data_IF_562608864608
#
_entry.id   IF_562608864608
#
_cell.length_a   1.000
_cell.length_b   1.000
_cell.length_c   1.000
_cell.angle_alpha   90.00
_cell.angle_beta   90.00
_cell.angle_gamma   90.00
#
_symmetry.space_group_name_H-M   'P 1'
#
loop_
_entity.id
_entity.type
_entity.pdbx_description
1 polymer ?
#
# COMPACT_ATOMS: atom_id res chain seq x y z
N UNK A 1 11.95 -31.40 -70.79
CA UNK A 1 11.93 -30.35 -70.14
C UNK A 1 10.57 -31.14 -69.53
N UNK A 2 10.24 -29.64 -67.95
CA UNK A 2 9.53 -29.97 -66.79
C UNK A 2 10.25 -30.86 -65.65
N UNK A 3 10.59 -30.79 -64.75
CA UNK A 3 10.96 -30.87 -63.30
C UNK A 3 10.42 -29.95 -62.66
N UNK A 4 9.90 -30.64 -61.33
CA UNK A 4 9.37 -28.89 -60.49
C UNK A 4 10.20 -28.55 -59.09
N UNK A 5 10.65 -27.25 -59.03
CA UNK A 5 11.73 -27.07 -57.79
C UNK A 5 10.75 -26.77 -56.79
N UNK A 6 10.59 -27.93 -55.71
CA UNK A 6 10.27 -27.14 -54.60
C UNK A 6 11.15 -26.41 -54.21
N UNK A 7 10.78 -24.77 -53.91
CA UNK A 7 10.52 -23.70 -53.05
C UNK A 7 10.26 -24.38 -51.40
N UNK A 8 11.24 -24.64 -50.87
CA UNK A 8 10.77 -24.77 -48.98
C UNK A 8 11.03 -23.08 -48.48
N UNK A 9 9.74 -22.48 -48.64
CA UNK A 9 9.63 -21.17 -47.59
C UNK A 9 9.58 -21.32 -46.66
N UNK A 10 10.75 -20.82 -45.80
CA UNK A 10 11.13 -20.83 -44.53
C UNK A 10 10.00 -19.42 -43.90
N UNK A 11 8.77 -20.29 -43.24
CA UNK A 11 8.69 -19.31 -42.55
C UNK A 11 8.93 -19.14 -41.35
N UNK A 12 10.10 -17.93 -41.01
CA UNK A 12 10.79 -17.53 -39.90
C UNK A 12 9.13 -16.93 -38.96
N UNK A 13 8.91 -17.76 -38.09
CA UNK A 13 8.00 -17.32 -36.79
C UNK A 13 8.81 -16.48 -36.05
N UNK A 14 8.69 -15.12 -36.31
CA UNK A 14 9.06 -14.20 -35.24
C UNK A 14 8.23 -14.42 -34.13
N UNK A 15 8.33 -15.71 -33.17
CA UNK A 15 8.06 -15.63 -31.82
C UNK A 15 8.87 -14.04 -31.09
N UNK A 16 7.60 -13.07 -31.23
CA UNK A 16 7.47 -11.85 -30.32
C UNK A 16 7.38 -12.33 -28.89
N UNK A 17 8.26 -12.86 -28.07
CA UNK A 17 8.84 -12.72 -27.27
C UNK A 17 8.80 -11.54 -26.55
N UNK A 18 7.11 -10.79 -26.57
CA UNK A 18 7.40 -10.03 -25.18
C UNK A 18 8.50 -10.29 -23.79
N UNK A 19 9.07 -9.41 -23.32
CA UNK A 19 9.71 -9.84 -22.64
C UNK A 19 9.09 -9.50 -21.02
N UNK A 20 8.92 -10.75 -20.66
CA UNK A 20 8.19 -11.20 -19.54
C UNK A 20 8.77 -10.22 -19.00
N UNK A 21 7.97 -9.00 -18.54
CA UNK A 21 8.37 -8.34 -16.86
C UNK A 21 8.20 -9.07 -16.00
N UNK A 22 9.89 -9.48 -15.52
CA UNK A 22 10.33 -9.56 -14.42
C UNK A 22 9.62 -9.00 -13.23
N UNK A 23 8.56 -10.12 -12.48
CA UNK A 23 8.13 -9.33 -11.39
C UNK A 23 8.87 -9.02 -10.14
N UNK A 24 9.08 -7.98 -9.82
CA UNK A 24 10.54 -7.17 -9.25
C UNK A 24 9.70 -6.62 -8.07
N UNK A 25 8.74 -7.20 -7.38
CA UNK A 25 8.01 -6.51 -6.02
C UNK A 25 6.92 -7.32 -5.46
N UNK A 26 6.65 -7.89 -4.38
CA UNK A 26 5.43 -8.76 -3.75
C UNK A 26 4.53 -7.84 -3.97
N UNK A 27 4.24 -6.52 -4.31
CA UNK A 27 3.34 -5.86 -4.35
C UNK A 27 2.55 -6.58 -5.36
N UNK A 28 3.46 -7.20 -6.14
CA UNK A 28 2.00 -7.71 -7.04
C UNK A 28 0.97 -8.57 -6.80
N UNK A 29 1.29 -9.31 -5.88
CA UNK A 29 0.16 -10.06 -5.21
C UNK A 29 -1.48 -9.28 -5.15
N UNK A 30 -0.80 -7.98 -4.69
CA UNK A 30 -2.24 -7.27 -4.48
C UNK A 30 -3.37 -7.10 -6.12
N UNK A 31 -2.53 -7.20 -7.08
CA UNK A 31 -3.21 -6.92 -8.80
C UNK A 31 -2.94 -8.90 -9.02
N UNK A 32 -2.85 -10.07 -8.58
CA UNK A 32 -3.09 -11.36 -8.77
C UNK A 32 -3.45 -11.79 -7.79
N UNK A 33 -4.99 -11.58 -7.16
CA UNK A 33 -5.46 -12.46 -5.91
C UNK A 33 -5.26 -13.60 -6.15
N UNK A 34 -4.40 -14.40 -5.11
CA UNK A 34 -4.51 -15.68 -4.59
C UNK A 34 -6.35 -16.04 -4.44
N UNK A 35 -6.37 -16.70 -5.57
CA UNK A 35 -8.05 -17.41 -5.58
C UNK A 35 -7.92 -18.31 -4.04
N UNK A 36 -8.79 -18.88 -3.57
CA UNK A 36 -8.89 -19.50 -1.86
C UNK A 36 -8.44 -21.20 -2.33
N UNK A 37 -7.17 -21.51 -1.71
CA UNK A 37 -6.89 -22.25 -2.06
C UNK A 37 -7.73 -23.86 -1.41
N UNK A 38 -9.24 -24.11 -1.58
CA UNK A 38 -9.77 -25.06 -1.67
C UNK A 38 -9.03 -26.34 -2.45
N UNK A 39 -8.50 -26.96 -2.77
CA UNK A 39 -7.83 -27.80 -3.42
C UNK A 39 -6.69 -28.05 -2.74
N UNK A 40 -6.52 -28.50 -1.67
CA UNK A 40 -5.70 -28.95 -0.86
C UNK A 40 -5.58 -30.76 -1.20
N UNK A 41 -4.82 -31.31 -2.95
CA UNK A 41 -5.17 -32.05 -3.25
C UNK A 41 -3.46 -32.66 -3.04
N UNK A 42 -3.14 -33.90 -2.68
CA UNK A 42 -1.60 -34.17 -2.79
C UNK A 42 -1.22 -34.16 -4.14
N UNK A 43 -0.29 -33.83 -4.69
CA UNK A 43 0.91 -33.65 -5.53
C UNK A 43 0.25 -31.75 -6.32
N UNK A 44 -0.12 -31.51 -6.19
CA UNK A 44 -0.13 -29.77 -6.65
C UNK A 44 1.25 -29.13 -6.01
N UNK A 45 1.93 -28.76 -7.49
CA UNK A 45 3.31 -27.73 -6.91
C UNK A 45 3.11 -26.94 -6.23
N UNK A 46 3.98 -26.38 -5.74
CA UNK A 46 3.86 -25.38 -4.60
C UNK A 46 3.62 -24.21 -4.83
N UNK A 47 2.52 -23.69 -4.53
CA UNK A 47 1.97 -21.61 -4.85
C UNK A 47 2.85 -20.72 -5.12
N UNK A 48 4.19 -21.33 -4.36
CA UNK A 48 5.25 -20.07 -3.64
C UNK A 48 6.09 -20.03 -4.63
N UNK A 49 5.74 -21.19 -5.66
CA UNK A 49 7.17 -21.11 -7.20
C UNK A 49 6.57 -19.99 -7.97
N UNK A 50 5.25 -19.97 -8.08
CA UNK A 50 4.60 -19.22 -9.33
C UNK A 50 4.22 -18.22 -8.93
N UNK A 51 4.44 -17.62 -7.51
CA UNK A 51 3.91 -16.42 -7.03
C UNK A 51 4.66 -15.47 -7.79
N UNK A 52 4.39 -14.41 -8.46
CA UNK A 52 5.57 -13.92 -9.16
C UNK A 52 6.07 -12.46 -8.17
N UNK A 53 7.39 -11.69 -7.92
CA UNK A 53 7.72 -10.93 -6.92
C UNK A 53 8.78 -11.15 -6.11
N UNK A 54 8.19 -11.95 -5.35
CA UNK A 54 8.73 -12.95 -3.95
C UNK A 54 10.50 -12.87 -4.32
N UNK A 55 10.91 -12.04 -3.58
CA UNK A 55 12.59 -12.47 -3.12
C UNK A 55 12.94 -13.98 -2.91
N UNK A 56 13.66 -14.55 -2.98
CA UNK A 56 14.26 -16.01 -2.45
C UNK A 56 13.74 -16.23 -1.04
N UNK A 57 14.53 -15.11 0.02
CA UNK A 57 13.70 -15.33 1.26
C UNK A 57 12.18 -14.75 1.86
N UNK A 58 11.43 -14.45 1.06
CA UNK A 58 10.12 -14.07 0.74
C UNK A 58 9.37 -15.91 0.60
N UNK A 59 10.12 -16.29 -0.13
CA UNK A 59 9.46 -17.47 -1.32
C UNK A 59 9.90 -18.98 0.11
N UNK A 60 10.72 -18.48 0.96
CA UNK A 60 11.23 -19.39 2.32
C UNK A 60 10.04 -19.03 3.14
N UNK A 61 9.63 -17.99 3.24
CA UNK A 61 8.39 -17.44 4.38
C UNK A 61 6.75 -18.36 3.69
N UNK A 62 7.02 -17.70 2.23
CA UNK A 62 5.59 -18.58 1.79
C UNK A 62 5.48 -20.27 1.56
N UNK A 63 6.80 -20.66 2.18
CA UNK A 63 6.54 -22.27 2.04
C UNK A 63 6.34 -22.36 3.33
N UNK A 64 6.88 -21.59 4.20
CA UNK A 64 6.32 -21.79 6.00
C UNK A 64 4.65 -21.88 6.09
N UNK A 65 4.70 -20.47 5.64
CA UNK A 65 3.45 -19.33 5.94
C UNK A 65 1.97 -19.33 4.54
N UNK A 66 1.83 -20.38 3.80
CA UNK A 66 1.36 -20.48 2.75
C UNK A 66 -0.06 -19.86 2.88
N UNK A 67 -1.29 -20.51 4.12
CA UNK A 67 -1.93 -19.09 4.53
C UNK A 67 -2.10 -17.96 4.33
N UNK A 68 -0.80 -17.53 4.85
CA UNK A 68 -0.35 -15.94 4.95
C UNK A 68 -0.73 -14.86 3.60
N UNK A 69 -0.51 -15.89 2.48
CA UNK A 69 -0.13 -15.07 1.09
C UNK A 69 -1.50 -14.49 0.92
N UNK A 70 -2.70 -15.00 1.25
CA UNK A 70 -3.69 -14.33 0.42
C UNK A 70 -4.24 -13.05 1.54
N UNK A 71 -3.89 -13.13 2.71
CA UNK A 71 -3.73 -11.69 3.14
C UNK A 71 -2.47 -10.89 3.22
N UNK A 72 -1.58 -11.60 2.88
CA UNK A 72 -0.48 -10.45 2.67
C UNK A 72 -0.99 -9.48 1.42
N UNK A 73 -1.68 -10.01 0.29
CA UNK A 73 -1.97 -9.94 -0.65
C UNK A 73 -3.07 -8.52 -0.81
N UNK A 74 -4.39 -9.05 0.25
CA UNK A 74 -5.35 -8.13 0.49
C UNK A 74 -4.26 -6.98 1.51
N UNK A 75 -3.46 -7.07 1.84
CA UNK A 75 -2.67 -6.15 3.06
C UNK A 75 -2.35 -5.07 1.84
N UNK A 76 -1.50 -5.50 0.63
CA UNK A 76 -0.76 -4.90 -0.64
C UNK A 76 -1.87 -3.97 -1.30
N UNK A 77 -2.96 -4.39 -1.47
CA UNK A 77 -3.98 -3.98 -2.22
C UNK A 77 -4.92 -2.40 -1.46
N UNK A 78 -4.80 -3.09 0.09
CA UNK A 78 -5.52 -2.29 0.63
C UNK A 78 -4.79 -0.93 0.77
N UNK A 79 -3.58 -1.18 0.89
CA UNK A 79 -2.22 -0.21 1.17
C UNK A 79 -1.90 0.62 0.05
N UNK A 80 -2.19 -0.12 -1.57
CA UNK A 80 -2.40 0.67 -2.53
C UNK A 80 -3.78 1.70 -2.85
N UNK A 81 -4.41 1.04 -2.55
CA UNK A 81 -6.05 1.97 -2.40
C UNK A 81 -5.55 3.30 -1.49
N UNK A 82 -4.93 3.20 -0.40
CA UNK A 82 -4.87 4.32 0.68
C UNK A 82 -3.85 4.87 0.09
N UNK A 83 -2.97 4.82 -0.50
CA UNK A 83 -1.95 5.55 -1.18
C UNK A 83 -2.57 5.87 -2.12
N UNK A 84 -3.15 5.60 -3.17
CA UNK A 84 -3.97 6.35 -4.05
C UNK A 84 -5.08 7.32 -3.93
N UNK A 85 -5.51 7.04 -2.65
CA UNK A 85 -6.57 7.98 -1.91
C UNK A 85 -5.64 9.02 -1.42
N UNK A 86 -4.42 8.97 -0.64
CA UNK A 86 -3.92 9.57 -0.07
C UNK A 86 -3.16 10.73 -1.19
N UNK A 87 -2.94 10.38 -1.71
CA UNK A 87 -2.10 11.09 -3.37
C UNK A 87 -3.21 11.68 -4.35
N UNK A 88 -4.43 11.12 -4.20
CA UNK A 88 -5.53 11.69 -5.50
C UNK A 88 -5.48 13.48 -6.02
N UNK A 89 -4.82 14.25 -4.83
CA UNK A 89 -4.75 15.17 -5.51
C UNK A 89 -3.19 16.10 -5.45
N UNK A 90 -2.26 14.80 -5.95
CA UNK A 90 -0.79 15.52 -5.52
C UNK A 90 -0.37 14.94 -7.17
N UNK A 91 0.87 15.71 -7.98
CA UNK A 91 1.01 14.91 -8.90
C UNK A 91 1.53 13.85 -9.66
N UNK A 92 1.82 13.16 -8.54
CA UNK A 92 2.11 11.48 -8.07
C UNK A 92 1.19 11.28 -7.61
N UNK A 93 0.24 10.69 -7.84
CA UNK A 93 -0.99 10.15 -7.49
C UNK A 93 -1.15 8.61 -7.15
N UNK A 94 0.22 7.94 -6.58
CA UNK A 94 -0.03 6.72 -6.51
C UNK A 94 -0.53 5.85 -7.42
N UNK A 95 -0.88 6.10 -8.57
CA UNK A 95 -1.09 5.42 -9.79
C UNK A 95 -0.42 3.71 -10.16
N UNK A 96 -0.90 2.79 -10.45
CA UNK A 96 -0.22 1.86 -10.23
C UNK A 96 0.16 1.61 -12.31
N UNK A 97 1.74 1.26 -12.74
CA UNK A 97 1.72 1.41 -13.72
C UNK A 97 2.02 -0.26 -14.40
N UNK A 98 1.43 -1.30 -13.56
CA UNK A 98 1.50 -2.31 -13.95
C UNK A 98 1.13 -3.78 -13.38
N UNK A 99 0.80 -4.68 -13.54
CA UNK A 99 0.56 -5.54 -12.91
C UNK A 99 1.47 -6.42 -11.89
N UNK A 100 2.89 -6.08 -12.08
CA UNK A 100 4.13 -6.82 -11.82
C UNK A 100 4.90 -5.41 -11.27
N UNK A 101 5.85 -4.90 -11.49
CA UNK A 101 6.25 -3.63 -10.48
C UNK A 101 5.40 -2.95 -9.51
N UNK A 102 3.73 -3.33 -10.08
CA UNK A 102 3.18 -2.12 -9.10
C UNK A 102 3.19 -0.65 -9.35
N UNK A 103 4.06 0.11 -8.96
CA UNK A 103 4.72 1.11 -8.77
C UNK A 103 5.71 1.51 -9.86
N UNK A 104 6.10 0.84 -10.39
CA UNK A 104 6.82 1.22 -11.57
C UNK A 104 8.59 1.94 -11.29
N UNK A 105 9.12 2.36 -12.24
CA UNK A 105 9.85 2.61 -11.90
C UNK A 105 10.68 3.68 -11.15
N UNK A 106 9.30 4.44 -10.35
CA UNK A 106 9.60 5.30 -9.15
C UNK A 106 9.80 5.21 -8.08
N UNK A 107 9.45 3.21 -8.15
CA UNK A 107 10.38 3.07 -6.55
C UNK A 107 11.69 2.24 -6.66
N UNK A 108 12.72 3.03 -7.63
CA UNK A 108 14.02 3.11 -8.42
C UNK A 108 14.94 4.41 -7.28
N UNK A 109 13.88 5.53 -7.58
CA UNK A 109 14.33 6.49 -6.53
C UNK A 109 14.16 6.42 -4.89
N UNK A 110 14.83 6.87 -4.36
CA UNK A 110 14.77 6.90 -2.75
C UNK A 110 14.46 8.47 -2.02
N UNK A 111 13.08 8.41 -3.18
CA UNK A 111 12.07 9.74 -2.77
C UNK A 111 11.20 9.76 -1.87
N UNK A 112 10.75 10.84 -1.36
CA UNK A 112 9.61 10.83 -0.08
C UNK A 112 8.20 9.92 -0.76
N UNK A 113 8.05 10.02 -1.58
CA UNK A 113 6.34 9.14 -2.33
C UNK A 113 7.21 7.30 -1.55
N UNK A 114 8.77 6.99 -2.77
CA UNK A 114 8.85 5.42 -2.22
C UNK A 114 8.95 5.52 -0.29
N UNK A 115 9.38 6.40 0.16
CA UNK A 115 9.32 6.30 1.95
C UNK A 115 7.61 5.97 2.33
N UNK A 116 6.44 6.57 1.55
CA UNK A 116 5.42 6.54 2.30
C UNK A 116 4.88 5.40 1.60
N UNK A 117 5.11 4.67 0.51
CA UNK A 117 4.69 3.77 -0.17
C UNK A 117 5.29 2.34 0.38
N UNK A 118 6.47 2.17 0.89
CA UNK A 118 6.81 1.09 1.99
C UNK A 118 6.29 1.27 2.78
N UNK A 119 5.64 2.29 4.06
CA UNK A 119 5.57 2.31 5.19
C UNK A 119 4.20 2.00 5.21
N UNK A 120 3.23 2.55 4.15
CA UNK A 120 1.59 2.30 4.09
C UNK A 120 1.75 0.82 3.55
N UNK A 121 2.92 0.31 2.85
CA UNK A 121 2.55 -1.41 2.51
C UNK A 121 3.09 -2.15 3.74
N UNK A 122 3.98 -1.82 4.58
CA UNK A 122 4.24 -2.94 5.47
C UNK A 122 2.99 -2.69 6.84
N UNK A 123 2.49 -1.46 6.52
CA UNK A 123 0.89 -1.11 7.71
C UNK A 123 0.11 -1.73 7.18
N UNK A 124 0.09 -1.90 5.46
CA UNK A 124 -1.01 -2.47 5.29
C UNK A 124 -1.26 -4.48 5.42
N UNK A 125 0.02 -4.77 5.50
CA UNK A 125 0.43 -6.18 5.79
C UNK A 125 -0.21 -6.50 7.66
N UNK A 126 0.49 -5.58 8.43
CA UNK A 126 0.36 -5.93 9.49
C UNK A 126 -1.53 -5.82 9.42
N UNK A 127 -2.22 -4.95 9.27
CA UNK A 127 -3.75 -4.57 9.34
C UNK A 127 -4.69 -5.82 9.34
N UNK A 128 -4.05 -6.57 8.22
CA UNK A 128 -4.76 -7.58 7.22
C UNK A 128 -4.17 -9.27 7.74
N UNK A 129 -3.16 -9.52 8.36
CA UNK A 129 -2.56 -10.64 9.34
C UNK A 129 -3.25 -10.20 10.66
N UNK A 130 -3.23 -9.19 10.88
CA UNK A 130 -3.51 -8.71 12.59
C UNK A 130 -5.35 -9.44 12.93
N UNK A 131 -5.73 -9.09 11.63
CA UNK A 131 -7.25 -9.30 11.12
C UNK A 131 -7.82 -10.62 11.07
N UNK A 132 -6.98 -11.14 10.17
CA UNK A 132 -7.23 -12.76 9.82
C UNK A 132 -6.93 -13.46 10.67
N UNK A 133 -5.96 -13.26 12.06
CA UNK A 133 -5.79 -13.91 13.05
C UNK A 133 -7.00 -14.12 14.53
N UNK A 134 -7.74 -12.90 14.21
CA UNK A 134 -8.77 -12.50 15.01
C UNK A 134 -9.83 -13.81 14.35
N UNK A 135 -10.22 -13.12 13.51
CA UNK A 135 -11.34 -14.17 12.53
C UNK A 135 -10.87 -15.75 12.52
N UNK A 136 -9.96 -15.76 13.02
CA UNK A 136 -9.70 -17.40 12.91
C UNK A 136 -9.11 -17.84 11.51
N UNK A 137 -9.03 -17.49 10.68
CA UNK A 137 -8.57 -17.69 8.98
C UNK A 137 -7.10 -17.96 8.89
N UNK A 138 -6.12 -17.68 10.05
CA UNK A 138 -4.82 -18.36 10.26
C UNK A 138 -5.08 -19.44 11.34
N UNK A 139 -3.98 -20.76 10.85
CA UNK A 139 -4.60 -21.75 11.92
C UNK A 139 -2.74 -21.48 13.13
N UNK A 140 -1.77 -20.69 12.63
CA UNK A 140 -0.83 -20.47 13.21
C UNK A 140 -0.88 -19.08 14.36
N UNK A 141 -2.33 -18.56 14.48
CA UNK A 141 -2.17 -17.58 15.30
C UNK A 141 -3.86 -17.60 15.57
N UNK A 142 -4.40 -16.65 16.57
CA UNK A 142 -5.69 -16.27 17.38
C UNK A 142 -5.91 -14.77 17.49
N UNK A 143 -6.99 -14.73 18.67
CA UNK A 143 -7.14 -13.48 19.57
C UNK A 143 -5.93 -12.98 19.77
N UNK A 144 -5.89 -11.56 20.04
CA UNK A 144 -4.69 -10.90 20.69
C UNK A 144 -4.55 -11.42 22.07
N UNK A 145 -3.44 -11.35 23.12
CA UNK A 145 -3.27 -11.97 24.10
C UNK A 145 -2.57 -10.57 25.21
N UNK A 146 -2.87 -9.39 24.60
CA UNK A 146 -2.85 -8.46 25.05
C UNK A 146 -3.09 -8.29 26.54
N UNK A 147 -2.54 -7.45 27.45
CA UNK A 147 -2.65 -7.45 28.81
C UNK A 147 -3.87 -6.24 28.77
N UNK A 148 -4.70 -6.15 30.15
CA UNK A 148 -5.86 -5.32 29.73
C UNK A 148 -5.48 -4.42 30.17
N UNK A 149 -4.96 -3.12 29.42
CA UNK A 149 -4.84 -1.77 29.84
C UNK A 149 -5.18 -1.45 30.89
N UNK A 150 -3.85 -0.41 31.61
CA UNK A 150 -3.83 0.16 33.33
C UNK A 150 -5.20 0.99 33.51
N UNK A 151 -4.95 1.93 31.99
CA UNK A 151 -6.43 3.19 32.26
C UNK A 151 -7.66 2.88 32.01
N UNK A 152 -7.93 0.96 31.99
CA UNK A 152 -9.11 0.88 31.34
C UNK A 152 -10.07 0.87 32.65
N UNK A 153 -11.47 1.50 32.89
CA UNK A 153 -11.95 1.37 33.83
C UNK A 153 -12.15 -0.14 34.79
N UNK A 154 -12.23 0.05 36.09
CA UNK A 154 -12.43 -1.65 36.83
C UNK A 154 -13.74 -2.08 36.16
N UNK A 155 -14.49 -1.26 36.01
CA UNK A 155 -16.39 -2.17 35.81
C UNK A 155 -16.27 -2.41 34.38
N UNK A 156 -15.20 -1.96 33.69
CA UNK A 156 -15.54 -2.78 32.18
C UNK A 156 -14.67 -4.30 32.15
N UNK A 157 -15.19 -5.20 31.59
CA UNK A 157 -14.48 -6.31 31.45
C UNK A 157 -13.21 -6.57 30.33
N UNK A 158 -12.56 -7.03 30.22
CA UNK A 158 -11.41 -7.04 29.47
C UNK A 158 -11.81 -8.57 28.82
N UNK A 159 -11.95 -8.31 27.39
CA UNK A 159 -11.88 -9.68 26.88
C UNK A 159 -12.79 -9.73 25.57
N UNK A 160 -12.90 -11.14 25.26
CA UNK A 160 -13.61 -11.44 23.31
C UNK A 160 -12.34 -11.35 22.50
N UNK A 161 -12.75 -11.57 21.20
CA UNK A 161 -11.75 -12.03 20.46
C UNK A 161 -10.79 -10.37 19.91
N UNK A 162 -9.64 -10.00 20.41
CA UNK A 162 -9.45 -8.54 19.67
C UNK A 162 -8.30 -8.73 18.57
N UNK A 163 -8.08 -8.08 17.79
CA UNK A 163 -7.01 -8.27 16.40
C UNK A 163 -5.30 -8.35 17.34
N UNK A 164 -5.11 -8.98 16.15
CA UNK A 164 -3.50 -9.61 17.29
C UNK A 164 -2.62 -9.19 16.36
N UNK A 165 -2.34 -7.51 17.23
CA UNK A 165 -1.19 -6.64 16.14
C UNK A 165 0.09 -7.41 16.18
N UNK A 166 0.45 -7.78 17.48
CA UNK A 166 2.01 -8.34 17.97
C UNK A 166 2.11 -9.11 16.81
N UNK A 167 1.33 -9.84 16.78
CA UNK A 167 1.66 -11.43 15.67
C UNK A 167 1.95 -10.72 14.27
N UNK A 168 1.12 -9.56 13.94
CA UNK A 168 0.60 -8.88 12.26
C UNK A 168 2.05 -8.53 12.41
N UNK A 169 2.56 -7.19 13.49
CA UNK A 169 3.88 -6.76 13.10
C UNK A 169 5.00 -7.61 12.77
N UNK A 170 4.68 -8.41 13.72
CA UNK A 170 6.38 -9.40 13.80
C UNK A 170 6.28 -10.33 12.49
N UNK A 171 5.27 -11.04 11.91
CA UNK A 171 5.03 -11.05 10.81
C UNK A 171 5.41 -9.98 9.50
N UNK A 172 4.98 -9.18 9.49
CA UNK A 172 5.34 -8.13 8.45
C UNK A 172 6.98 -7.86 8.88
N UNK A 173 7.39 -7.63 9.67
CA UNK A 173 8.74 -7.43 10.33
C UNK A 173 9.59 -8.41 9.03
N UNK A 174 9.49 -9.62 9.28
CA UNK A 174 10.26 -11.17 8.63
C UNK A 174 9.87 -10.85 7.23
N UNK A 175 8.66 -11.32 6.90
CA UNK A 175 8.15 -10.83 5.80
C UNK A 175 8.30 -9.50 4.76
N UNK A 176 8.16 -8.43 5.14
CA UNK A 176 8.28 -7.36 3.92
C UNK A 176 9.84 -6.73 4.31
N UNK A 177 10.71 -7.21 5.39
CA UNK A 177 12.21 -6.64 5.55
C UNK A 177 12.66 -7.84 4.53
N UNK A 178 12.53 -9.00 4.54
CA UNK A 178 13.72 -10.06 4.07
C UNK A 178 14.31 -9.69 2.80
N UNK A 179 13.19 -9.17 1.66
CA UNK A 179 13.79 -8.59 0.59
C UNK A 179 15.11 -8.09 0.62
N UNK A 180 15.22 -6.75 1.69
CA UNK A 180 15.96 -5.55 1.98
C UNK A 180 16.80 -6.49 3.05
N UNK A 181 16.88 -6.85 3.93
CA UNK A 181 18.01 -8.17 4.54
C UNK A 181 18.58 -9.50 3.52
N UNK A 182 18.08 -10.05 2.84
CA UNK A 182 18.59 -10.94 1.86
C UNK A 182 20.29 -10.10 0.97
N UNK A 183 20.66 -9.25 1.06
CA UNK A 183 21.68 -8.59 0.27
C UNK A 183 22.27 -7.90 1.13
N UNK A 184 23.95 -8.02 1.35
CA UNK A 184 24.55 -7.75 1.94
C UNK A 184 25.22 -6.51 0.63
N UNK A 185 25.10 -5.20 1.44
CA UNK A 185 25.77 -3.83 0.38
C UNK A 185 27.63 -3.22 1.01
N UNK A 186 28.31 -2.82 -0.28
CA UNK A 186 29.29 -2.01 0.54
C UNK A 186 29.19 -1.00 2.01
N UNK A 187 29.62 -0.85 2.45
CA UNK A 187 29.54 0.05 3.80
C UNK A 187 29.36 1.28 2.94
N UNK A 188 28.90 1.90 2.90
CA UNK A 188 28.54 3.41 2.60
C UNK A 188 28.39 3.69 1.23
N UNK A 189 27.68 2.18 1.03
CA UNK A 189 27.43 2.53 -0.96
C UNK A 189 26.00 2.95 -0.77
N UNK A 190 25.53 3.92 -1.96
CA UNK A 190 24.39 4.32 -1.80
C UNK A 190 22.84 2.94 -1.78
N UNK A 191 23.46 1.88 -2.14
CA UNK A 191 22.39 0.92 -2.14
C UNK A 191 22.41 0.20 -0.41
N UNK A 192 23.53 0.43 0.35
CA UNK A 192 22.83 0.69 1.80
C UNK A 192 22.26 1.69 2.19
N UNK A 193 22.44 2.56 1.28
CA UNK A 193 21.43 3.99 2.39
C UNK A 193 19.91 3.75 1.66
N UNK A 194 19.77 3.19 0.30
CA UNK A 194 18.44 3.10 0.50
C UNK A 194 17.93 1.53 0.85
N UNK A 195 18.29 0.70 1.44
CA UNK A 195 18.39 -0.89 1.98
C UNK A 195 17.86 -0.54 3.22
N UNK A 196 18.59 0.84 4.09
CA UNK A 196 18.22 1.04 5.52
C UNK A 196 17.36 2.51 5.45
N UNK A 197 16.89 3.47 4.09
CA UNK A 197 16.20 3.74 4.23
C UNK A 197 14.55 3.01 3.91
N UNK A 198 14.53 2.13 3.34
CA UNK A 198 13.45 0.85 3.18
C UNK A 198 13.02 0.45 4.83
N UNK A 199 13.95 0.04 5.14
CA UNK A 199 13.94 -0.21 6.78
C UNK A 199 13.00 0.36 7.45
N UNK A 200 13.50 1.39 7.87
CA UNK A 200 13.06 2.47 8.34
C UNK A 200 11.61 2.60 8.05
N UNK A 201 11.47 3.01 6.66
CA UNK A 201 10.04 3.02 6.14
C UNK A 201 9.22 1.86 6.65
N UNK A 202 9.24 1.32 6.60
CA UNK A 202 8.88 -0.50 6.76
C UNK A 202 8.45 0.08 8.27
N UNK A 203 9.36 0.44 9.32
CA UNK A 203 9.24 0.22 10.84
C UNK A 203 8.28 1.48 10.96
N UNK A 204 8.34 2.16 10.28
CA UNK A 204 7.63 3.45 10.98
C UNK A 204 6.22 3.39 10.28
N UNK A 205 5.94 2.69 9.64
CA UNK A 205 4.19 1.91 9.10
C UNK A 205 4.33 0.53 10.17
N UNK A 206 4.60 -0.16 10.59
CA UNK A 206 4.10 -1.00 11.56
C UNK A 206 3.76 -0.25 12.79
N UNK A 207 4.71 0.44 12.85
CA UNK A 207 4.48 1.05 14.22
C UNK A 207 3.03 2.30 14.58
N UNK A 208 2.81 2.62 13.21
CA UNK A 208 1.44 3.38 12.81
C UNK A 208 0.77 2.97 13.05
N UNK A 209 0.47 1.46 12.41
CA UNK A 209 -0.52 0.43 13.19
C UNK A 209 -0.85 0.29 14.49
N UNK A 210 0.10 -0.26 15.14
CA UNK A 210 0.56 -0.28 16.43
C UNK A 210 0.43 0.54 17.58
N UNK A 211 0.34 1.87 17.26
CA UNK A 211 -0.25 2.72 17.99
C UNK A 211 -1.52 3.29 17.87
N UNK A 212 -2.27 3.44 16.83
CA UNK A 212 -3.55 3.65 16.72
C UNK A 212 -4.05 2.51 16.78
N UNK A 213 -3.93 1.03 17.41
CA UNK A 213 -5.05 0.09 17.60
C UNK A 213 -5.58 0.63 19.24
N UNK A 214 -6.49 0.46 19.33
CA UNK A 214 -7.11 0.79 20.88
C UNK A 214 -8.28 0.25 21.44
N UNK A 215 -8.58 0.24 22.34
CA UNK A 215 -9.76 -0.15 23.02
C UNK A 215 -11.34 -0.37 22.67
N UNK A 216 -11.39 -0.80 21.97
CA UNK A 216 -13.26 -1.09 21.38
C UNK A 216 -13.95 -1.94 22.42
N UNK A 217 -15.16 -1.45 22.29
CA UNK A 217 -16.24 -2.17 23.39
C UNK A 217 -17.75 -2.36 23.08
N UNK A 218 -18.17 -3.46 23.29
CA UNK A 218 -19.07 -3.61 23.25
C UNK A 218 -20.58 -3.35 24.84
N UNK A 219 -21.67 -2.97 24.35
CA UNK A 219 -22.77 -2.66 25.43
C UNK A 219 -23.07 -4.06 25.63
N UNK A 220 -23.68 -4.98 26.34
CA UNK A 220 -24.52 -5.76 27.02
C UNK A 220 -25.62 -5.27 27.96
N UNK A 221 -26.54 -5.30 27.83
CA UNK A 221 -27.96 -4.85 29.06
C UNK A 221 -29.10 -4.96 27.99
N UNK A 222 -30.18 -4.79 29.15
CA UNK A 222 -31.65 -5.06 28.38
C UNK A 222 -32.07 -3.69 27.73
N UNK A 223 -31.89 -4.29 26.31
CA UNK A 223 -32.85 -3.24 25.45
C UNK A 223 -31.39 -2.38 24.76
N UNK A 224 -30.56 -3.04 25.34
CA UNK A 224 -28.87 -2.25 24.52
C UNK A 224 -28.73 -1.01 25.30
N UNK A 225 -28.50 -1.49 26.99
CA UNK A 225 -28.22 -0.83 27.97
C UNK A 225 -26.78 -0.93 27.96
N UNK A 226 -25.66 -0.38 28.80
CA UNK A 226 -24.22 -0.46 28.85
C UNK A 226 -24.10 -0.77 29.96
N UNK A 227 -25.08 -1.25 30.66
CA UNK A 227 -25.10 -2.02 32.35
C UNK A 227 -24.23 -2.64 32.63
N UNK A 228 -23.06 -3.73 31.35
CA UNK A 228 -22.15 -4.45 31.71
C UNK A 228 -21.62 -4.24 30.13
N UNK A 229 -19.88 -4.37 30.05
CA UNK A 229 -19.29 -3.39 29.03
C UNK A 229 -18.26 -4.77 28.74
N UNK A 230 -18.09 -4.96 27.88
CA UNK A 230 -17.12 -6.17 27.20
C UNK A 230 -15.86 -4.95 26.07
N UNK A 231 -14.55 -5.25 26.08
CA UNK A 231 -13.47 -4.85 25.62
C UNK A 231 -12.74 -5.62 25.09
N UNK A 232 -11.88 -5.22 23.86
CA UNK A 232 -10.60 -5.81 23.40
C UNK A 232 -10.28 -4.70 22.36
N UNK A 233 -8.54 -5.18 22.22
CA UNK A 233 -7.82 -4.67 21.55
C UNK A 233 -8.50 -4.61 19.91
N UNK A 234 -8.65 -3.43 19.15
CA UNK A 234 -9.17 -3.66 17.95
C UNK A 234 -8.03 -2.57 16.73
N UNK A 235 -7.54 -3.03 15.58
CA UNK A 235 -6.87 -1.95 14.83
C UNK A 235 -7.97 -0.64 14.17
N UNK A 236 -7.47 0.42 14.01
CA UNK A 236 -7.89 1.64 13.85
C UNK A 236 -8.60 1.15 12.41
N UNK A 237 -9.31 2.37 11.88
CA UNK A 237 -9.99 2.57 10.51
C UNK A 237 -8.05 2.57 9.99
N UNK A 238 -8.17 1.76 8.75
CA UNK A 238 -6.77 2.17 8.20
C UNK A 238 -6.96 3.02 7.38
N UNK A 239 -8.05 4.21 7.20
CA UNK A 239 -7.82 5.47 6.27
C UNK A 239 -7.21 6.38 8.02
N UNK A 240 -7.02 6.27 8.73
CA UNK A 240 -6.40 6.76 9.88
C UNK A 240 -4.68 6.79 10.21
N UNK A 241 -4.54 5.13 9.44
CA UNK A 241 -3.08 5.01 9.14
C UNK A 241 -2.80 5.46 8.26
N UNK A 242 -3.26 5.78 7.34
CA UNK A 242 -2.97 6.51 5.83
C UNK A 242 -2.84 8.18 6.29
N UNK A 243 -4.09 8.77 6.92
CA UNK A 243 -3.69 10.04 7.58
C UNK A 243 -2.99 10.20 8.09
N UNK A 244 -2.38 9.60 9.09
CA UNK A 244 -1.02 9.68 9.92
C UNK A 244 0.29 9.27 8.89
N UNK A 245 0.61 8.64 8.22
CA UNK A 245 1.28 8.39 7.48
C UNK A 245 1.29 9.18 6.20
N UNK A 246 0.32 10.32 6.24
CA UNK A 246 0.49 11.37 5.37
C UNK A 246 1.41 12.67 5.67
N UNK A 247 0.90 12.39 7.44
CA UNK A 247 1.36 13.32 7.99
C UNK A 247 3.04 13.55 8.29
N UNK A 248 3.80 12.24 8.23
CA UNK A 248 4.60 11.69 8.47
C UNK A 248 5.11 12.05 6.93
N UNK A 249 4.73 11.76 6.20
CA UNK A 249 4.80 12.15 4.74
C UNK A 249 5.53 13.51 4.34
N UNK A 250 4.89 14.28 4.56
CA UNK A 250 4.99 16.19 4.70
C UNK A 250 5.91 16.58 5.63
N UNK A 251 6.21 15.94 6.87
CA UNK A 251 7.44 15.94 7.44
C UNK A 251 8.26 14.95 7.53
N UNK A 252 8.64 14.42 6.38
CA UNK A 252 9.75 13.20 5.68
C UNK A 252 11.48 14.20 6.06
N UNK A 253 11.98 13.62 6.58
CA UNK A 253 13.76 13.61 6.59
C UNK A 253 14.14 13.44 5.57
N UNK A 254 15.23 14.61 4.71
CA UNK A 254 16.28 14.19 3.75
C UNK A 254 18.03 13.46 4.37
N UNK A 255 17.64 12.20 4.02
CA UNK A 255 19.13 11.31 4.87
C UNK A 255 20.39 10.57 3.87
N UNK A 256 21.73 11.32 4.37
CA UNK A 256 22.74 10.73 3.03
C UNK A 256 23.46 9.74 3.81
N UNK A 257 24.08 8.55 3.38
CA UNK A 257 24.36 7.65 4.00
C UNK A 257 25.75 8.43 4.38
N UNK A 258 26.53 8.13 5.66
CA UNK A 258 27.97 8.30 6.27
C UNK A 258 29.26 7.02 5.53
N UNK A 259 30.35 7.50 5.39
CA UNK A 259 31.23 6.90 5.46
C UNK A 259 31.43 5.27 6.50
N UNK A 260 30.82 5.86 7.61
CA UNK A 260 30.47 4.52 8.75
C UNK A 260 29.56 3.78 8.50
N UNK A 261 29.05 4.45 7.47
CA UNK A 261 27.59 3.02 7.25
C UNK A 261 26.62 3.53 7.87
N UNK A 262 25.76 4.59 8.16
CA UNK A 262 24.94 5.50 9.18
C UNK A 262 24.23 6.32 7.84
N UNK A 263 22.86 6.43 8.30
CA UNK A 263 22.17 7.25 7.94
C UNK A 263 22.13 8.61 8.70
N UNK A 264 22.23 9.60 8.19
CA UNK A 264 23.01 11.12 8.45
C UNK A 264 22.14 11.87 8.17
N UNK A 265 21.42 12.93 8.67
CA UNK A 265 20.55 14.05 8.29
C UNK A 265 21.29 14.71 7.21
N UNK A 266 20.47 15.46 5.98
CA UNK A 266 21.32 16.17 4.89
C UNK A 266 21.55 17.58 5.51
N UNK A 267 20.71 17.99 6.61
CA UNK A 267 20.64 19.39 7.32
C UNK A 267 20.38 18.87 8.66
N UNK A 268 21.69 19.42 9.38
CA UNK A 268 21.58 19.35 11.04
C UNK A 268 21.15 20.14 11.80
N UNK A 269 20.31 21.23 11.20
CA UNK A 269 19.63 21.90 11.93
C UNK A 269 17.92 21.62 12.31
N UNK A 270 17.31 20.61 11.85
CA UNK A 270 16.48 19.52 12.30
C UNK A 270 16.68 17.93 13.10
N UNK A 271 15.88 17.97 13.87
CA UNK A 271 16.14 16.84 14.66
C UNK A 271 16.31 15.70 14.32
N UNK A 272 16.94 14.38 14.59
CA UNK A 272 16.96 13.27 14.32
C UNK A 272 15.67 12.53 14.37
N UNK A 273 15.65 12.40 13.18
CA UNK A 273 13.87 11.45 13.02
C UNK A 273 13.94 10.12 13.77
N UNK A 274 12.98 9.80 14.46
CA UNK A 274 12.75 8.75 15.27
C UNK A 274 12.19 7.48 14.44
N UNK A 275 12.34 6.02 14.70
CA UNK A 275 11.62 5.26 13.83
C UNK A 275 10.61 5.01 13.96
N UNK A 276 9.74 5.63 13.75
CA UNK A 276 8.16 6.50 13.63
C UNK A 276 8.09 8.05 12.28
N UNK A 277 8.93 8.08 12.05
CA UNK A 277 9.17 9.26 11.03
C UNK A 277 10.00 8.97 9.58
N UNK A 278 9.47 9.08 8.88
CA UNK A 278 9.58 8.92 7.30
C UNK A 278 11.00 9.56 6.56
N UNK A 279 11.76 8.49 6.14
CA UNK A 279 13.13 9.35 5.81
C UNK A 279 13.31 9.07 4.36
N UNK A 280 13.92 9.55 3.32
CA UNK A 280 14.36 9.78 2.34
C UNK A 280 15.87 10.09 1.88
N UNK A 281 16.08 9.20 0.90
CA UNK A 281 17.71 9.71 0.27
C UNK A 281 18.26 10.22 -0.92
N UNK A 282 17.11 10.11 -1.71
CA UNK A 282 16.95 10.93 -3.14
C UNK A 282 15.69 11.87 -3.24
N UNK A 283 16.33 13.08 -4.06
CA UNK A 283 14.90 14.04 -3.99
C UNK A 283 14.16 13.39 -5.04
N UNK A 284 12.95 13.99 -4.93
CA UNK A 284 11.36 13.73 -5.55
C UNK A 284 11.71 14.01 -7.03
N UNK A 285 11.47 13.23 -7.91
CA UNK A 285 11.61 14.05 -9.36
C UNK A 285 10.28 14.66 -10.07
N UNK A 286 10.74 15.67 -10.62
CA UNK A 286 9.45 16.67 -11.25
C UNK A 286 8.72 15.00 -11.76
N UNK A 287 7.30 15.68 -11.37
CA UNK A 287 6.38 15.15 -11.68
C UNK A 287 5.03 15.58 -12.57
N UNK A 288 5.86 16.76 -13.15
CA UNK A 288 5.00 17.20 -13.59
C UNK A 288 4.70 17.06 -15.25
N UNK A 289 6.04 16.84 -15.57
CA UNK A 289 6.62 16.22 -17.68
C UNK A 289 6.25 14.28 -16.86
N UNK A 290 5.81 13.64 -18.24
CA UNK A 290 5.94 12.36 -18.37
C UNK A 290 7.23 11.66 -18.80
N UNK A 291 7.77 10.99 -17.98
CA UNK A 291 9.36 10.96 -18.02
C UNK A 291 9.43 9.65 -17.62
N UNK A 292 10.13 8.41 -18.38
CA UNK A 292 10.22 6.87 -18.66
C UNK A 292 11.45 6.57 -17.90
N UNK A 293 12.29 7.63 -17.43
CA UNK A 293 13.37 6.56 -16.43
C UNK A 293 13.31 7.27 -15.10
N UNK A 294 12.46 7.97 -14.97
CA UNK A 294 12.15 8.56 -13.38
C UNK A 294 10.68 7.92 -13.37
N UNK A 295 9.70 7.08 -14.29
CA UNK A 295 8.32 6.44 -13.73
C UNK A 295 7.50 7.61 -13.54
N UNK A 296 7.87 8.76 -13.79
CA UNK A 296 6.89 9.92 -13.83
C UNK A 296 6.05 9.77 -15.28
N UNK A 297 4.95 9.61 -14.61
CA UNK A 297 3.52 9.97 -15.86
C UNK A 297 3.28 11.07 -16.49
N UNK A 298 3.25 12.29 -15.99
CA UNK A 298 2.87 13.60 -15.79
C UNK A 298 1.70 13.78 -15.66
N UNK A 299 1.54 15.13 -15.67
CA UNK A 299 0.33 15.74 -15.24
C UNK A 299 -0.85 15.96 -16.28
N UNK A 300 -0.61 16.20 -17.64
CA UNK A 300 -1.24 16.08 -18.76
C UNK A 300 -2.48 14.80 -18.57
N UNK A 301 -3.81 15.69 -18.66
CA UNK A 301 -5.10 15.04 -18.91
C UNK A 301 -5.48 14.79 -17.58
N UNK A 302 -5.07 15.30 -16.53
CA UNK A 302 -5.51 15.30 -14.94
C UNK A 302 -6.39 16.39 -14.98
N UNK A 303 -7.82 15.97 -14.07
CA UNK A 303 -8.42 16.98 -13.50
C UNK A 303 -7.86 17.92 -12.65
N UNK A 304 -8.10 18.97 -12.71
CA UNK A 304 -8.13 20.28 -11.62
C UNK A 304 -8.93 20.70 -11.16
N UNK A 305 -8.68 21.49 -10.02
CA UNK A 305 -9.73 22.35 -9.24
C UNK A 305 -9.40 23.91 -9.49
N UNK A 306 -10.15 24.64 -10.05
CA UNK A 306 -10.15 26.16 -10.72
C UNK A 306 -10.56 26.47 -9.17
N UNK A 307 -11.03 26.39 -8.28
CA UNK A 307 -11.18 27.44 -6.93
C UNK A 307 -10.50 26.99 -5.59
N UNK A 308 -9.63 26.12 -5.41
CA UNK A 308 -8.52 25.39 -4.96
C UNK A 308 -6.58 26.63 -4.97
N UNK A 309 -6.40 26.89 -4.11
CA UNK A 309 -5.11 27.40 -3.85
C UNK A 309 -4.36 26.63 -3.96
N UNK A 310 -4.53 24.87 -3.24
CA UNK A 310 -3.89 24.37 -3.14
C UNK A 310 -3.25 23.43 -4.08
N UNK A 311 -2.84 21.97 -3.60
CA UNK A 311 -1.82 21.14 -4.69
C UNK A 311 -3.02 20.54 -5.60
N UNK A 312 -4.27 20.77 -5.37
CA UNK A 312 -5.12 20.24 -6.63
C UNK A 312 -5.80 21.41 -7.64
N UNK A 313 -5.15 22.24 -6.99
CA UNK A 313 -5.84 23.82 -7.70
C UNK A 313 -4.90 23.77 -8.90
N UNK A 314 -5.60 24.15 -10.50
CA UNK A 314 -5.21 23.95 -11.55
C UNK A 314 -4.07 24.59 -12.02
N UNK A 315 -3.64 25.51 -10.97
CA UNK A 315 -2.27 26.44 -11.31
C UNK A 315 -0.90 25.35 -10.92
N UNK A 316 -1.16 24.84 -9.85
CA UNK A 316 -0.42 23.96 -9.51
C UNK A 316 -0.31 22.39 -9.66
N UNK A 317 -1.54 21.96 -9.58
CA UNK A 317 -1.80 20.51 -10.64
C UNK A 317 -1.34 20.71 -12.36
N UNK A 318 -1.33 21.57 -13.01
CA UNK A 318 -1.11 21.93 -14.41
C UNK A 318 0.25 22.48 -14.51
N UNK A 319 1.07 22.69 -13.62
CA UNK A 319 2.16 23.29 -13.68
C UNK A 319 2.79 24.35 -14.51
N UNK A 320 1.96 25.01 -14.29
CA UNK A 320 1.71 26.75 -15.29
C UNK A 320 1.38 26.07 -16.84
N UNK A 321 1.08 24.98 -17.41
CA UNK A 321 0.70 24.95 -18.35
C UNK A 321 -1.11 25.14 -19.22
N UNK A 322 -1.50 25.81 -18.18
CA UNK A 322 -3.04 25.79 -18.02
C UNK A 322 -4.10 25.38 -18.16
N UNK A 323 -5.51 24.97 -18.30
CA UNK A 323 -5.74 23.96 -18.44
C UNK A 323 -6.98 24.27 -19.33
N UNK A 324 -7.90 22.84 -19.84
CA UNK A 324 -9.35 23.34 -20.85
C UNK A 324 -10.28 22.81 -19.86
N UNK A 325 -11.34 23.60 -20.57
CA UNK A 325 -12.91 23.43 -19.56
C UNK A 325 -13.46 22.91 -20.68
N UNK A 326 -14.59 21.81 -19.93
CA UNK A 326 -15.50 21.26 -20.63
C UNK A 326 -16.85 21.05 -19.55
N UNK A 327 -18.03 21.59 -19.97
CA UNK A 327 -18.89 20.80 -19.03
C UNK A 327 -19.43 19.29 -19.26
N UNK A 328 -19.60 18.72 -18.30
CA UNK A 328 -19.57 16.85 -17.83
C UNK A 328 -20.79 16.87 -16.79
N UNK A 329 -21.81 16.04 -17.36
CA UNK A 329 -23.12 15.50 -17.00
C UNK A 329 -22.82 14.86 -15.96
N UNK A 330 -22.62 15.11 -14.36
CA UNK A 330 -22.18 14.56 -13.43
C UNK A 330 -23.86 13.74 -12.95
N UNK A 331 -23.75 12.31 -12.95
CA UNK A 331 -24.75 11.91 -12.49
C UNK A 331 -24.86 11.52 -10.79
N UNK A 332 -25.95 11.96 -9.90
CA UNK A 332 -25.55 11.16 -8.87
C UNK A 332 -26.76 11.22 -8.36
N UNK A 333 -27.02 10.57 -6.75
CA UNK A 333 -28.05 9.75 -5.90
C UNK A 333 -28.55 10.88 -5.21
N UNK A 334 -29.90 11.04 -5.60
CA UNK A 334 -30.29 12.14 -4.73
C UNK A 334 -31.39 12.30 -4.35
N UNK A 335 -31.94 12.79 -3.43
CA UNK A 335 -33.36 12.92 -3.00
C UNK A 335 -33.87 11.08 -2.27
N UNK A 336 -32.72 10.80 -2.01
CA UNK A 336 -32.54 9.38 -1.29
C UNK A 336 -33.78 9.22 -0.03
N UNK A 337 -35.17 8.58 -0.36
CA UNK A 337 -35.84 7.72 1.07
C UNK A 337 -35.48 6.64 1.41
N UNK A 338 -35.73 6.61 2.90
CA UNK A 338 -35.60 5.08 3.57
C UNK A 338 -36.71 4.38 3.60
N UNK A 339 -37.22 3.60 3.08
CA UNK A 339 -38.45 2.92 3.04
C UNK A 339 -38.59 1.11 4.39
N UNK A 340 -39.29 1.52 5.20
CA UNK A 340 -38.78 1.02 7.02
C UNK A 340 -38.85 -0.34 6.39
N UNK A 341 -38.80 -1.23 5.06
CA UNK A 341 -38.60 -2.64 5.00
C UNK A 341 -37.19 -2.99 3.82
N UNK A 342 -36.07 -1.97 4.55
CA UNK A 342 -34.59 -2.20 4.31
C UNK A 342 -34.03 -1.88 3.23
N UNK A 343 -34.80 -0.22 2.37
CA UNK A 343 -33.79 -0.61 1.28
C UNK A 343 -33.92 0.93 0.95
N UNK A 344 -32.94 1.92 0.67
CA UNK A 344 -32.83 3.25 0.44
C UNK A 344 -33.11 2.98 -1.29
N UNK A 345 -34.35 4.29 -1.60
CA UNK A 345 -34.86 4.40 -3.05
C UNK A 345 -34.08 6.12 -3.40
N UNK A 346 -33.21 6.04 -4.07
CA UNK A 346 -32.70 7.73 -4.60
C UNK A 346 -33.33 7.75 -5.91
N UNK A 347 -33.57 9.12 -6.35
CA UNK A 347 -33.42 9.38 -7.69
C UNK A 347 -32.31 9.57 -8.20
N UNK A 348 -32.08 9.47 -9.64
CA UNK A 348 -31.07 9.79 -10.62
C UNK A 348 -30.76 11.25 -10.54
N UNK A 349 -30.03 12.42 -9.88
CA UNK A 349 -30.12 13.42 -10.21
C UNK A 349 -28.83 13.95 -11.34
N UNK A 350 -29.21 14.63 -12.61
CA UNK A 350 -27.94 15.47 -13.31
C UNK A 350 -28.05 16.93 -13.16
N UNK A 351 -26.32 16.67 -13.27
CA UNK A 351 -25.81 18.20 -12.75
C UNK A 351 -24.95 18.12 -13.89
N UNK A 352 -25.09 19.60 -14.22
CA UNK A 352 -24.07 19.86 -15.51
C UNK A 352 -22.80 20.83 -14.69
N UNK A 353 -21.68 20.06 -14.60
CA UNK A 353 -20.20 20.94 -13.82
C UNK A 353 -19.65 21.10 -14.71
N UNK A 354 -18.51 22.62 -14.48
CA UNK A 354 -17.77 22.66 -15.48
C UNK A 354 -16.36 21.92 -14.48
N UNK A 355 -15.67 20.92 -15.36
CA UNK A 355 -14.48 20.47 -15.30
C UNK A 355 -13.02 20.99 -16.31
N UNK A 356 -12.34 20.89 -15.28
CA UNK A 356 -11.28 21.56 -15.72
C UNK A 356 -9.96 20.48 -15.71
N UNK A 357 -9.32 20.19 -17.06
CA UNK A 357 -8.34 19.21 -17.52
C UNK A 357 -6.96 19.84 -17.54
N UNK A 358 -6.03 19.77 -17.05
CA UNK A 358 -4.05 19.88 -17.55
C UNK A 358 -4.06 19.39 -18.94
N UNK A 359 -3.12 20.73 -20.01
CA UNK A 359 -2.54 20.21 -21.14
C UNK A 359 -1.81 19.93 -21.14
#
# INVERSE_FOLDING_TARGET
>A
MTGPRLALAAALLCSCTSPVADANSWWSLAMNPIQRPEMYIIGAQPVCSQLPGLSPGQRKLCQLYQEHMVFIGEGARSAIKECQYQFRQRRWNCSTVDNTSVFGRVMKIGSRETAFTYAVSAAGVVNAISRACREGELSSCGCSRTARPKDLPRDWLWGGCGDNVEYGYRFAKEFVDAKEREKNYVRGSEEQARMLMNLQNNEAGRRAVYKLADVACKCHGVSGSCSLKTCWLQLADFRKVGDLLKEKYDSAAAMRISRKGKLELVNNRFNMPTQEDLVYVDPSPDYCLRNETTGSLGTQGRLCNKTSEGMDGCELMCCGRGYDQFKSVQVERCHCKFHWCCYVKCKKCTEIVDQYVCK
#
